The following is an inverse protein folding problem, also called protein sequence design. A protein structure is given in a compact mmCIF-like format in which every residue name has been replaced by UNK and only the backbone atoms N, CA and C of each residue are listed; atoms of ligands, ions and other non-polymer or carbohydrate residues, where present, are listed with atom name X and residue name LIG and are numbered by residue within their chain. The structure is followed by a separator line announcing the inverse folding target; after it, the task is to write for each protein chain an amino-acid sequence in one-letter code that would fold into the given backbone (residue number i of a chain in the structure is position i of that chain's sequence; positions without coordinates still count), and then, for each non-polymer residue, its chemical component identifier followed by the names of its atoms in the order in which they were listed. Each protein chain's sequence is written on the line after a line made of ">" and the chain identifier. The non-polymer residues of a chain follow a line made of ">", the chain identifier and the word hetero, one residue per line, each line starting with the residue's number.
data_IF_986205661361
#
_entry.id   IF_986205661361
#
_cell.length_a   1.000
_cell.length_b   1.000
_cell.length_c   1.000
_cell.angle_alpha   90.00
_cell.angle_beta   90.00
_cell.angle_gamma   90.00
#
_symmetry.space_group_name_H-M   'P 1'
#
loop_
_entity.id
_entity.type
_entity.pdbx_description
1 polymer ?
#
# COMPACT_ATOMS: atom_id res chain seq x y z
N UNK A 1 -6.19 29.02 -11.64
CA UNK A 1 -7.00 28.73 -12.61
C UNK A 1 -7.89 29.42 -11.66
N UNK A 2 -9.79 29.17 -12.64
CA UNK A 2 -10.77 29.84 -11.73
C UNK A 2 -11.78 29.25 -13.24
N UNK A 3 -12.78 28.76 -12.24
CA UNK A 3 -14.19 28.00 -12.30
C UNK A 3 -14.96 29.06 -13.64
N UNK A 4 -15.21 28.59 -14.39
CA UNK A 4 -16.29 29.47 -15.55
C UNK A 4 -17.62 28.18 -15.34
N UNK A 5 -18.29 29.54 -14.59
CA UNK A 5 -19.79 28.98 -14.97
C UNK A 5 -20.64 29.65 -15.90
N UNK A 6 -21.83 28.13 -16.23
CA UNK A 6 -22.85 28.64 -17.03
C UNK A 6 -24.07 28.11 -16.67
N UNK A 7 -25.06 29.06 -15.57
CA UNK A 7 -26.35 28.04 -15.58
C UNK A 7 -25.53 26.98 -14.31
N UNK A 8 -25.91 25.94 -14.50
CA UNK A 8 -25.68 24.80 -13.27
C UNK A 8 -24.27 24.01 -13.56
N UNK A 9 -23.27 24.46 -14.45
CA UNK A 9 -21.91 23.88 -15.15
C UNK A 9 -21.42 24.74 -14.72
N UNK A 10 -20.13 24.00 -14.16
CA UNK A 10 -19.34 24.32 -13.88
C UNK A 10 -17.91 23.57 -14.87
N UNK A 11 -17.26 24.82 -14.92
CA UNK A 11 -15.83 24.04 -15.93
C UNK A 11 -14.14 24.55 -15.76
N UNK A 12 -13.19 23.94 -15.10
CA UNK A 12 -11.67 24.02 -15.30
C UNK A 12 -10.85 23.42 -15.92
N UNK A 13 -10.10 23.69 -16.31
CA UNK A 13 -8.64 23.53 -17.18
C UNK A 13 -7.67 22.33 -16.12
N UNK A 14 -7.45 21.42 -16.30
CA UNK A 14 -6.25 20.53 -15.81
C UNK A 14 -5.11 20.56 -16.09
N UNK A 15 -4.35 21.23 -15.42
CA UNK A 15 -3.17 20.99 -15.40
C UNK A 15 -2.52 21.92 -17.34
N UNK A 16 -1.48 21.34 -17.22
CA UNK A 16 -1.22 21.72 -18.68
C UNK A 16 -1.55 21.00 -19.97
N UNK A 17 -2.01 19.32 -19.47
CA UNK A 17 -2.72 18.60 -20.27
C UNK A 17 -3.19 18.92 -21.21
N UNK A 18 -4.29 20.06 -21.29
CA UNK A 18 -5.64 20.26 -21.96
C UNK A 18 -6.51 19.62 -22.23
N UNK A 19 -6.69 19.10 -20.80
CA UNK A 19 -7.90 18.24 -20.67
C UNK A 19 -8.54 19.54 -19.77
N UNK A 20 -10.18 18.83 -19.21
CA UNK A 20 -11.11 20.07 -19.03
C UNK A 20 -12.18 18.95 -17.94
N UNK A 21 -11.82 19.57 -17.00
CA UNK A 21 -13.34 19.04 -15.69
C UNK A 21 -14.55 20.20 -15.68
N UNK A 22 -15.85 19.24 -15.99
CA UNK A 22 -16.81 19.81 -15.78
C UNK A 22 -17.43 19.14 -14.90
N UNK A 23 -18.61 20.07 -14.07
CA UNK A 23 -18.92 19.85 -12.92
C UNK A 23 -20.42 20.49 -12.78
N UNK A 24 -21.58 19.84 -13.42
CA UNK A 24 -23.07 20.18 -12.99
C UNK A 24 -23.41 19.48 -11.94
N UNK A 25 -24.01 20.38 -11.26
CA UNK A 25 -24.66 20.13 -9.66
C UNK A 25 -26.29 20.00 -9.76
N UNK A 26 -26.84 20.15 -10.63
CA UNK A 26 -28.32 19.65 -11.12
C UNK A 26 -28.82 19.00 -12.09
N UNK A 27 -28.75 18.12 -12.58
CA UNK A 27 -28.41 17.13 -11.63
C UNK A 27 -26.59 17.06 -11.39
N UNK A 28 -26.45 16.33 -10.27
CA UNK A 28 -25.06 16.16 -10.40
C UNK A 28 -24.58 14.96 -11.14
N UNK A 29 -23.26 15.61 -11.53
CA UNK A 29 -22.47 14.69 -12.44
C UNK A 29 -20.94 15.65 -12.75
N UNK A 30 -20.15 14.87 -13.21
CA UNK A 30 -18.71 15.27 -12.76
C UNK A 30 -18.00 14.42 -14.50
N UNK A 31 -17.38 15.07 -15.39
CA UNK A 31 -17.25 14.62 -16.48
C UNK A 31 -15.20 15.24 -16.84
N UNK A 32 -14.77 14.46 -17.13
CA UNK A 32 -13.22 14.56 -17.40
C UNK A 32 -13.15 14.64 -19.00
N UNK A 33 -12.97 15.50 -19.87
CA UNK A 33 -12.74 15.40 -20.94
C UNK A 33 -11.22 16.39 -21.44
N UNK A 34 -10.87 15.33 -22.57
CA UNK A 34 -9.77 16.15 -23.72
C UNK A 34 -10.17 16.60 -24.96
N UNK A 35 -9.96 17.71 -25.31
CA UNK A 35 -10.97 18.35 -26.42
C UNK A 35 -12.37 17.86 -26.32
N UNK A 36 -13.03 16.94 -27.59
CA UNK A 36 -14.00 16.79 -27.93
C UNK A 36 -14.49 15.12 -27.00
N UNK A 37 -13.65 14.89 -26.57
CA UNK A 37 -13.56 13.28 -26.56
C UNK A 37 -13.70 13.11 -24.62
N UNK A 38 -14.78 12.02 -24.12
CA UNK A 38 -14.84 12.19 -22.96
C UNK A 38 -14.21 10.98 -22.54
N UNK A 39 -13.32 11.45 -21.59
CA UNK A 39 -12.36 10.15 -20.79
C UNK A 39 -12.92 9.21 -20.02
N UNK A 40 -13.60 10.25 -18.47
CA UNK A 40 -14.33 9.42 -17.57
C UNK A 40 -15.38 10.30 -17.10
N UNK A 41 -16.69 9.69 -17.01
CA UNK A 41 -18.04 10.80 -16.32
C UNK A 41 -18.75 10.04 -14.98
N UNK A 42 -18.73 10.52 -14.48
CA UNK A 42 -19.85 9.56 -13.47
C UNK A 42 -21.43 9.11 -13.80
N UNK A 43 -21.75 7.95 -13.50
CA UNK A 43 -22.34 7.62 -13.61
C UNK A 43 -24.01 8.31 -13.44
N UNK A 44 -25.02 8.31 -13.94
CA UNK A 44 -26.54 8.91 -13.62
C UNK A 44 -27.15 8.05 -13.08
N UNK A 45 -27.20 7.15 -12.05
CA UNK A 45 -28.33 5.97 -11.81
C UNK A 45 -28.52 6.74 -10.43
N UNK A 46 -29.77 6.17 -9.86
CA UNK A 46 -30.39 7.11 -8.90
C UNK A 46 -30.30 6.16 -7.49
N UNK A 47 -29.53 4.42 -8.14
CA UNK A 47 -29.16 4.03 -6.65
C UNK A 47 -28.04 3.46 -6.61
N UNK A 48 -27.08 2.94 -5.88
CA UNK A 48 -26.26 2.15 -5.72
C UNK A 48 -26.10 0.85 -6.58
N UNK A 49 -25.14 0.42 -6.69
CA UNK A 49 -23.65 0.86 -6.97
C UNK A 49 -23.63 1.69 -8.38
N UNK A 50 -24.12 2.17 -9.14
CA UNK A 50 -24.39 3.20 -9.86
C UNK A 50 -24.70 4.85 -9.91
N UNK A 51 -24.68 4.87 -9.03
CA UNK A 51 -25.36 6.41 -8.61
C UNK A 51 -23.73 7.34 -8.17
N UNK A 52 -24.07 8.45 -8.80
CA UNK A 52 -22.89 9.11 -9.02
C UNK A 52 -21.82 8.97 -7.72
N UNK A 53 -23.01 9.65 -6.83
CA UNK A 53 -22.15 9.77 -5.15
C UNK A 53 -23.14 9.05 -4.11
N UNK A 54 -22.79 8.40 -2.97
CA UNK A 54 -23.70 7.37 -2.96
C UNK A 54 -22.72 7.13 -1.00
N UNK A 55 -23.64 7.04 0.07
CA UNK A 55 -23.25 6.91 1.47
C UNK A 55 -23.93 5.71 2.07
N UNK A 56 -23.15 4.93 2.71
CA UNK A 56 -23.95 3.90 3.73
C UNK A 56 -24.04 4.55 4.65
N UNK A 57 -24.91 4.45 5.71
CA UNK A 57 -25.37 4.71 7.00
C UNK A 57 -26.77 3.91 7.44
N UNK A 58 -25.57 2.96 8.70
CA UNK A 58 -26.92 2.38 9.08
C UNK A 58 -26.62 0.80 8.77
N UNK A 59 -25.74 0.34 8.24
CA UNK A 59 -25.92 -0.43 6.81
C UNK A 59 -26.71 -0.60 5.69
N UNK A 60 -27.61 0.39 5.53
CA UNK A 60 -28.11 0.91 4.01
C UNK A 60 -27.55 1.88 3.13
N UNK A 61 -27.85 1.63 1.82
CA UNK A 61 -27.25 2.56 0.88
C UNK A 61 -28.28 4.05 0.75
N UNK A 62 -27.39 4.97 0.77
CA UNK A 62 -28.41 6.01 0.12
C UNK A 62 -27.61 7.22 -0.88
N UNK A 63 -28.30 7.63 -1.80
CA UNK A 63 -27.91 8.68 -3.01
C UNK A 63 -27.80 9.82 -2.35
N UNK A 64 -26.62 10.55 -2.57
CA UNK A 64 -26.63 12.33 -2.61
C UNK A 64 -28.01 12.45 -3.34
N UNK A 65 -28.70 13.52 -2.86
CA UNK A 65 -30.00 14.26 -3.87
C UNK A 65 -30.59 15.45 -3.11
N UNK A 66 -30.90 16.36 -4.13
CA UNK A 66 -31.48 17.49 -3.32
C UNK A 66 -31.02 18.60 -4.32
N UNK A 67 -31.61 19.83 -3.85
CA UNK A 67 -30.83 21.05 -4.41
C UNK A 67 -29.67 21.22 -3.94
N UNK A 68 -27.88 21.18 -4.44
CA UNK A 68 -27.24 21.66 -3.29
C UNK A 68 -27.07 23.03 -3.34
N UNK A 69 -26.29 23.56 -2.18
CA UNK A 69 -25.36 25.30 -2.50
C UNK A 69 -24.32 24.58 -2.61
N UNK A 70 -23.57 25.73 -3.69
CA UNK A 70 -22.90 25.58 -4.52
C UNK A 70 -21.36 26.51 -4.16
N UNK A 71 -20.40 26.49 -3.73
CA UNK A 71 -19.36 27.91 -3.75
C UNK A 71 -18.00 27.51 -4.35
N UNK A 72 -17.72 28.75 -5.21
CA UNK A 72 -16.80 28.48 -5.94
C UNK A 72 -15.80 29.60 -6.17
N UNK A 73 -14.14 28.52 -5.28
CA UNK A 73 -13.55 30.02 -4.65
C UNK A 73 -11.94 29.53 -4.84
N UNK A 74 -11.07 30.17 -5.70
CA UNK A 74 -9.97 30.46 -6.51
C UNK A 74 -9.91 28.48 -7.46
N UNK A 75 -9.27 27.88 -6.99
CA UNK A 75 -9.13 26.87 -7.84
C UNK A 75 -10.23 25.94 -7.32
N UNK A 76 -11.12 25.95 -6.14
CA UNK A 76 -11.84 24.94 -5.34
C UNK A 76 -13.42 25.02 -6.08
N UNK A 77 -13.87 24.21 -6.63
CA UNK A 77 -15.56 24.23 -6.05
C UNK A 77 -15.84 23.13 -5.20
N UNK A 78 -17.11 23.91 -4.14
CA UNK A 78 -17.60 23.33 -3.35
C UNK A 78 -19.17 22.96 -3.30
N UNK A 79 -19.29 21.68 -3.06
CA UNK A 79 -21.06 21.67 -3.23
C UNK A 79 -21.11 20.91 -2.00
N UNK A 80 -22.44 21.31 -1.81
CA UNK A 80 -22.82 21.08 -0.20
C UNK A 80 -24.47 20.46 -0.25
N UNK A 81 -24.99 19.35 0.03
CA UNK A 81 -26.17 18.55 -0.20
C UNK A 81 -26.94 19.21 1.22
N UNK A 82 -28.68 19.48 1.61
CA UNK A 82 -29.13 19.49 2.36
C UNK A 82 -28.85 18.08 3.69
N UNK A 83 -28.48 17.25 3.35
CA UNK A 83 -27.73 15.69 4.16
C UNK A 83 -26.82 15.84 5.23
N UNK A 84 -25.79 16.87 4.32
CA UNK A 84 -24.52 17.57 5.39
C UNK A 84 -23.62 16.82 4.35
N UNK A 85 -23.80 16.16 3.13
CA UNK A 85 -22.91 15.56 2.24
C UNK A 85 -21.79 16.66 2.06
N UNK A 86 -21.11 16.40 1.31
CA UNK A 86 -20.35 17.66 0.90
C UNK A 86 -19.37 16.96 -0.36
N UNK A 87 -18.89 17.75 -1.54
CA UNK A 87 -18.50 17.26 -2.55
C UNK A 87 -17.42 18.50 -3.12
N UNK A 88 -16.12 18.90 -3.06
CA UNK A 88 -14.83 19.33 -3.22
C UNK A 88 -14.01 18.96 -4.36
N UNK A 89 -14.14 19.75 -5.45
CA UNK A 89 -13.56 19.30 -6.45
C UNK A 89 -12.44 20.90 -6.59
N UNK A 90 -11.08 20.06 -6.90
CA UNK A 90 -10.50 20.88 -7.35
C UNK A 90 -9.59 21.42 -8.64
N UNK A 91 -9.05 22.05 -8.93
CA UNK A 91 -8.87 21.84 -10.20
C UNK A 91 -7.81 21.73 -11.06
N UNK A 92 -7.21 21.01 -9.92
CA UNK A 92 -5.81 19.99 -10.30
C UNK A 92 -6.26 18.62 -10.74
N UNK A 93 -8.02 17.88 -10.60
CA UNK A 93 -8.53 16.75 -10.24
C UNK A 93 -8.13 16.14 -9.16
N UNK A 94 -8.22 17.13 -7.78
CA UNK A 94 -8.05 16.56 -6.50
C UNK A 94 -9.96 16.32 -6.89
N UNK A 95 -10.68 15.04 -5.79
CA UNK A 95 -11.97 15.51 -5.32
C UNK A 95 -11.65 15.19 -3.79
N UNK A 96 -13.09 15.31 -2.74
CA UNK A 96 -12.88 15.05 -1.93
C UNK A 96 -14.28 14.97 -1.67
N UNK A 97 -15.23 13.81 -1.32
CA UNK A 97 -16.47 13.50 -0.92
C UNK A 97 -16.08 13.39 0.74
N UNK A 98 -17.25 13.71 0.85
CA UNK A 98 -17.42 13.44 2.65
C UNK A 98 -18.96 13.22 2.70
N UNK A 99 -18.85 12.64 3.65
CA UNK A 99 -20.50 12.47 4.81
C UNK A 99 -20.54 12.13 5.91
N UNK A 100 -20.82 13.12 6.86
CA UNK A 100 -20.69 12.86 8.30
C UNK A 100 -21.37 11.50 8.76
N UNK A 101 -20.87 10.61 10.09
CA UNK A 101 -21.65 9.31 10.13
C UNK A 101 -21.98 8.27 9.09
N UNK A 102 -21.58 8.41 7.73
CA UNK A 102 -21.18 6.94 7.17
C UNK A 102 -20.57 6.62 7.50
N UNK A 103 -20.33 5.22 7.07
CA UNK A 103 -19.59 4.10 7.79
C UNK A 103 -18.98 3.56 5.99
N UNK A 104 -19.28 3.98 5.35
CA UNK A 104 -18.91 3.77 4.24
C UNK A 104 -19.79 4.90 3.03
N UNK A 105 -18.47 5.48 1.61
CA UNK A 105 -18.65 6.25 0.58
C UNK A 105 -18.53 5.91 -0.48
N UNK A 106 -19.04 6.14 -1.67
CA UNK A 106 -18.96 5.33 -2.87
C UNK A 106 -18.86 6.55 -4.40
N UNK A 107 -17.60 6.76 -5.24
CA UNK A 107 -17.79 7.59 -6.28
C UNK A 107 -18.06 6.35 -7.63
N UNK A 108 -19.29 6.54 -8.41
CA UNK A 108 -19.47 5.01 -8.97
C UNK A 108 -19.06 6.37 -11.37
N UNK A 109 -18.50 5.66 -11.85
CA UNK A 109 -18.34 6.07 -13.05
C UNK A 109 -19.05 5.42 -14.40
N UNK A 110 -19.06 5.99 -15.38
CA UNK A 110 -19.69 5.18 -16.41
C UNK A 110 -18.88 4.79 -16.67
N UNK A 111 -18.61 3.29 -17.91
CA UNK A 111 -17.39 2.63 -18.38
C UNK A 111 -17.93 2.00 -19.70
N UNK A 112 -17.44 2.20 -20.73
CA UNK A 112 -17.55 1.38 -22.30
C UNK A 112 -17.60 0.17 -22.60
N UNK A 113 -18.50 -0.65 -22.79
CA UNK A 113 -18.24 -1.87 -23.48
C UNK A 113 -16.46 -2.30 -23.57
N UNK A 114 -16.11 -1.77 -24.42
CA UNK A 114 -14.50 -1.92 -24.84
C UNK A 114 -13.37 -1.43 -23.78
N UNK A 115 -14.02 -0.38 -22.53
CA UNK A 115 -12.87 -0.35 -21.99
C UNK A 115 -12.12 -1.22 -20.75
N UNK A 116 -11.04 -1.18 -20.88
CA UNK A 116 -9.91 -2.53 -20.18
C UNK A 116 -9.78 -1.06 -19.00
N UNK A 117 -9.10 -1.97 -17.89
CA UNK A 117 -8.67 -1.87 -16.56
C UNK A 117 -7.65 -2.31 -16.12
N UNK A 118 -5.92 -1.68 -15.56
CA UNK A 118 -5.03 -2.06 -15.17
C UNK A 118 -4.45 -1.25 -13.75
N UNK A 119 -3.74 -1.95 -12.89
CA UNK A 119 -3.44 -1.87 -12.22
C UNK A 119 -3.68 -2.45 -10.67
N UNK A 120 -4.02 -1.40 -10.01
CA UNK A 120 -4.64 -1.59 -8.35
C UNK A 120 -3.91 -2.46 -7.67
N UNK A 121 -2.43 -2.48 -8.00
CA UNK A 121 -1.08 -2.83 -7.13
C UNK A 121 -0.46 -4.50 -7.45
N UNK A 122 -0.29 -5.68 -6.94
CA UNK A 122 -0.06 -6.50 -7.42
C UNK A 122 -0.89 -7.84 -7.53
N UNK A 123 -1.67 -8.69 -8.80
CA UNK A 123 -2.69 -9.21 -8.79
C UNK A 123 -2.38 -10.17 -9.29
N UNK A 124 -2.67 -11.23 -8.62
CA UNK A 124 -2.54 -13.15 -8.93
C UNK A 124 -3.62 -13.38 -9.59
N UNK A 125 -4.92 -12.80 -10.06
CA UNK A 125 -6.31 -13.11 -10.62
C UNK A 125 -5.81 -12.92 -12.37
N UNK A 126 -5.74 -11.71 -12.66
CA UNK A 126 -5.48 -11.26 -14.00
C UNK A 126 -5.19 -9.63 -14.07
N UNK A 127 -4.38 -9.61 -15.21
CA UNK A 127 -4.26 -8.57 -15.52
C UNK A 127 -5.35 -7.23 -15.93
N UNK A 128 -5.67 -7.79 -16.66
CA UNK A 128 -7.67 -6.61 -17.33
C UNK A 128 -8.59 -6.72 -16.17
N UNK A 129 -8.97 -5.68 -15.02
CA UNK A 129 -9.71 -6.16 -14.12
C UNK A 129 -11.06 -5.60 -14.48
N UNK A 130 -11.62 -5.82 -16.13
CA UNK A 130 -13.03 -5.56 -16.49
C UNK A 130 -13.74 -6.71 -15.76
N UNK A 131 -14.95 -6.50 -15.44
CA UNK A 131 -15.82 -7.50 -15.00
C UNK A 131 -15.24 -7.90 -13.54
N UNK A 132 -14.69 -7.55 -12.84
CA UNK A 132 -14.62 -7.95 -11.34
C UNK A 132 -14.56 -7.00 -10.50
N UNK A 133 -15.06 -7.51 -9.28
CA UNK A 133 -15.56 -6.90 -8.32
C UNK A 133 -13.89 -7.29 -7.04
N UNK A 134 -13.43 -6.42 -6.86
CA UNK A 134 -11.67 -6.21 -6.09
C UNK A 134 -12.22 -5.72 -4.57
N UNK A 135 -11.59 -6.74 -3.89
CA UNK A 135 -11.14 -6.05 -2.78
C UNK A 135 -9.99 -5.51 -2.11
N UNK A 136 -9.71 -4.25 -1.71
CA UNK A 136 -8.42 -3.62 -1.75
C UNK A 136 -7.58 -3.81 -0.19
N UNK A 137 -7.81 -4.83 0.05
CA UNK A 137 -6.88 -4.92 1.96
C UNK A 137 -5.89 -5.87 1.56
N UNK A 138 -4.63 -5.40 2.36
CA UNK A 138 -3.86 -6.00 2.53
C UNK A 138 -3.17 -7.15 3.18
N UNK A 139 -3.18 -8.37 1.99
CA UNK A 139 -3.57 -10.05 2.81
C UNK A 139 -2.38 -10.36 2.69
N UNK A 140 -2.13 -11.55 3.24
CA UNK A 140 -0.78 -12.32 3.77
C UNK A 140 -1.49 -13.62 3.10
N UNK A 141 -1.54 -13.13 1.67
CA UNK A 141 -2.18 -14.35 0.09
C UNK A 141 -1.46 -13.83 -0.38
N UNK A 142 -1.22 -14.95 -1.52
CA UNK A 142 -0.83 -14.97 -3.10
C UNK A 142 -1.71 -15.18 -4.22
N UNK A 143 -3.21 -15.54 -4.08
CA UNK A 143 -4.14 -16.01 -4.76
C UNK A 143 -5.17 -15.45 -4.87
N UNK A 144 -6.10 -16.08 -6.02
CA UNK A 144 -7.35 -14.86 -6.06
C UNK A 144 -6.99 -13.33 -6.44
N UNK A 145 -7.54 -13.18 -5.67
CA UNK A 145 -7.79 -11.74 -5.65
C UNK A 145 -7.03 -10.95 -4.25
N UNK A 146 -6.68 -11.79 -3.43
CA UNK A 146 -6.01 -11.40 -2.55
C UNK A 146 -4.62 -11.34 -2.88
N UNK A 147 -4.14 -10.02 -1.92
CA UNK A 147 -2.49 -10.11 -2.45
C UNK A 147 -2.26 -9.02 -1.27
N UNK A 148 -0.70 -9.35 -1.08
CA UNK A 148 0.12 -8.36 -0.32
C UNK A 148 0.20 -6.89 0.00
N UNK A 149 -0.35 -6.91 -1.62
CA UNK A 149 -0.01 -5.45 -1.98
C UNK A 149 -0.57 -5.06 -2.85
N UNK A 150 -2.26 -4.81 -2.69
CA UNK A 150 -3.38 -3.95 -3.44
C UNK A 150 -2.85 -2.65 -3.04
N UNK A 151 -3.02 -1.74 -4.34
CA UNK A 151 -2.87 -0.45 -4.66
C UNK A 151 -4.37 -0.18 -4.85
N UNK A 152 -4.80 1.33 -4.47
CA UNK A 152 -5.69 1.81 -4.76
C UNK A 152 -5.60 3.16 -6.02
N UNK A 153 -4.97 2.56 -6.77
CA UNK A 153 -4.98 3.49 -8.34
C UNK A 153 -4.98 2.22 -9.69
N UNK A 154 -5.82 2.87 -10.63
CA UNK A 154 -6.11 2.44 -11.77
C UNK A 154 -6.03 3.30 -12.93
N UNK A 155 -5.30 2.68 -13.72
CA UNK A 155 -5.40 3.32 -15.40
C UNK A 155 -6.67 2.39 -16.59
N UNK A 156 -7.23 2.80 -17.36
CA UNK A 156 -8.62 2.95 -17.77
C UNK A 156 -7.98 3.15 -19.31
N UNK A 157 -7.91 2.36 -20.34
CA UNK A 157 -7.90 2.00 -21.73
C UNK A 157 -8.73 3.40 -22.43
N UNK A 158 -9.38 4.14 -21.68
CA UNK A 158 -9.86 4.99 -21.98
C UNK A 158 -9.58 6.56 -21.70
N UNK A 159 -8.02 6.60 -21.16
CA UNK A 159 -7.42 7.93 -21.58
C UNK A 159 -6.92 8.62 -20.04
N UNK A 160 -7.37 7.88 -19.17
CA UNK A 160 -7.11 8.61 -17.83
C UNK A 160 -6.77 7.47 -16.70
N UNK A 161 -6.37 8.00 -15.40
CA UNK A 161 -6.64 6.92 -14.20
C UNK A 161 -6.94 7.70 -13.15
N UNK A 162 -7.21 7.05 -12.15
CA UNK A 162 -7.95 7.47 -10.56
C UNK A 162 -6.98 6.67 -9.52
N UNK A 163 -6.87 7.51 -8.78
CA UNK A 163 -5.87 7.30 -7.37
C UNK A 163 -6.85 7.62 -6.26
N UNK A 164 -6.83 6.93 -5.50
CA UNK A 164 -8.00 7.43 -3.91
C UNK A 164 -6.57 7.43 -3.23
N UNK A 165 -7.05 8.30 -2.50
CA UNK A 165 -5.47 8.50 -1.01
C UNK A 165 -7.27 7.96 0.33
N UNK A 166 -6.52 7.00 0.68
CA UNK A 166 -7.16 6.56 2.17
C UNK A 166 -5.72 5.52 2.12
N UNK A 167 -5.88 5.05 3.74
CA UNK A 167 -5.79 3.64 3.99
C UNK A 167 -6.28 2.79 4.78
N UNK A 168 -7.79 2.82 4.24
CA UNK A 168 -8.75 2.51 4.57
C UNK A 168 -9.21 1.26 3.93
N UNK A 169 -10.11 0.19 4.05
CA UNK A 169 -10.62 -0.87 3.10
C UNK A 169 -11.31 -0.05 2.03
N UNK A 170 -11.18 -0.16 0.51
CA UNK A 170 -11.71 -0.17 -0.44
C UNK A 170 -11.94 -1.03 -0.95
N UNK A 171 -13.09 -1.34 -1.88
CA UNK A 171 -13.96 -1.97 -2.83
C UNK A 171 -14.06 -1.65 -3.99
N UNK A 172 -13.34 -2.19 -5.08
CA UNK A 172 -13.90 -1.84 -6.67
C UNK A 172 -14.47 -2.43 -7.71
N UNK A 173 -15.48 -1.86 -8.29
CA UNK A 173 -15.61 -2.58 -9.60
C UNK A 173 -15.98 -1.98 -10.83
N UNK A 174 -15.68 -3.15 -11.57
CA UNK A 174 -14.71 -2.45 -13.03
C UNK A 174 -15.78 -3.20 -14.19
N UNK A 175 -16.63 -2.25 -14.68
CA UNK A 175 -18.02 -2.99 -15.36
C UNK A 175 -18.39 -4.01 -14.27
N UNK A 176 -19.17 -3.35 -13.26
CA UNK A 176 -19.76 -4.69 -12.78
C UNK A 176 -20.96 -5.31 -12.81
N UNK A 177 -20.66 -6.71 -12.24
CA UNK A 177 -21.35 -7.80 -12.95
C UNK A 177 -22.57 -7.84 -12.93
N UNK A 178 -23.36 -7.13 -12.30
CA UNK A 178 -24.89 -6.70 -12.57
C UNK A 178 -24.97 -5.11 -13.47
N UNK A 179 -24.43 -4.38 -13.25
CA UNK A 179 -24.63 -3.11 -13.93
C UNK A 179 -23.07 -3.10 -14.73
N UNK A 180 -22.99 -3.41 -16.11
CA UNK A 180 -21.48 -3.78 -16.66
C UNK A 180 -21.03 -2.49 -17.71
N UNK A 181 -21.83 -1.18 -16.98
CA UNK A 181 -21.09 -0.08 -17.86
C UNK A 181 -21.39 1.05 -16.49
N UNK A 182 -21.17 0.34 -15.29
CA UNK A 182 -20.89 1.04 -14.63
C UNK A 182 -19.18 0.57 -13.51
N UNK A 183 -18.45 1.87 -13.26
CA UNK A 183 -17.37 1.49 -12.37
C UNK A 183 -17.56 2.07 -10.82
N UNK A 184 -17.48 1.24 -9.54
CA UNK A 184 -17.84 1.29 -8.59
C UNK A 184 -16.21 2.12 -7.64
N UNK A 185 -16.13 2.62 -7.34
CA UNK A 185 -15.36 2.79 -5.94
C UNK A 185 -15.47 3.47 -4.73
N UNK A 186 -15.83 2.26 -3.73
CA UNK A 186 -16.32 2.30 -2.43
C UNK A 186 -15.12 2.86 -1.32
N UNK A 187 -14.63 3.35 -0.48
CA UNK A 187 -14.03 3.23 0.77
C UNK A 187 -14.92 2.68 1.83
N UNK A 188 -14.85 2.53 2.54
CA UNK A 188 -14.69 2.01 3.90
C UNK A 188 -14.66 3.60 4.90
N UNK A 189 -15.78 3.92 5.41
CA UNK A 189 -15.34 5.08 6.03
C UNK A 189 -16.34 6.49 5.74
N UNK A 190 -16.07 7.54 6.40
CA UNK A 190 -17.18 9.09 5.80
C UNK A 190 -16.56 9.95 4.86
N UNK A 191 -15.14 9.53 4.06
CA UNK A 191 -14.09 10.51 3.43
C UNK A 191 -13.98 9.71 2.32
N UNK A 192 -13.94 10.09 0.95
CA UNK A 192 -13.37 9.78 -0.33
C UNK A 192 -12.23 10.83 -0.63
N UNK A 193 -11.30 10.95 -0.65
CA UNK A 193 -10.07 11.45 -1.73
C UNK A 193 -9.96 11.06 -2.26
N UNK A 194 -9.81 11.93 -3.59
CA UNK A 194 -9.38 10.47 -5.35
C UNK A 194 -8.84 11.85 -5.88
N UNK A 195 -8.05 11.54 -6.58
CA UNK A 195 -7.32 12.20 -7.84
C UNK A 195 -7.47 11.69 -9.43
N UNK A 196 -8.45 12.58 -10.13
CA UNK A 196 -8.66 12.50 -11.37
C UNK A 196 -7.17 12.44 -12.24
N UNK A 197 -6.14 11.59 -13.08
CA UNK A 197 -5.47 12.28 -13.87
C UNK A 197 -5.64 12.03 -15.17
N UNK A 198 -5.42 12.71 -16.09
CA UNK A 198 -5.98 13.19 -17.47
C UNK A 198 -4.53 12.50 -18.43
N UNK A 199 -4.91 11.89 -19.55
CA UNK A 199 -3.71 11.70 -20.55
C UNK A 199 -4.05 10.05 -21.10
N UNK A 200 -3.41 10.28 -22.34
CA UNK A 200 -3.89 8.95 -23.24
C UNK A 200 -3.25 7.89 -23.06
N UNK A 201 -1.82 8.29 -22.77
CA UNK A 201 -0.65 7.59 -22.46
C UNK A 201 -0.33 7.06 -20.92
N UNK A 202 -0.67 5.80 -20.73
CA UNK A 202 -0.52 4.82 -19.47
C UNK A 202 0.98 5.40 -18.83
N UNK A 203 1.67 5.74 -19.25
CA UNK A 203 2.99 6.44 -19.26
C UNK A 203 3.00 8.00 -17.77
N UNK A 204 1.97 8.67 -18.71
CA UNK A 204 2.01 10.21 -18.38
C UNK A 204 1.40 9.78 -17.13
N UNK A 205 0.10 8.67 -17.40
CA UNK A 205 -0.63 8.54 -15.80
C UNK A 205 0.07 7.99 -14.86
N UNK A 206 0.77 6.99 -14.52
CA UNK A 206 2.02 6.35 -13.91
C UNK A 206 3.24 7.64 -13.60
N UNK A 207 3.61 7.90 -14.39
CA UNK A 207 4.65 9.56 -14.14
C UNK A 207 3.94 10.10 -12.96
N UNK A 208 2.75 10.53 -13.22
CA UNK A 208 1.73 11.75 -12.71
C UNK A 208 1.64 11.28 -11.03
N UNK A 209 1.19 10.04 -11.14
CA UNK A 209 0.66 9.12 -10.05
C UNK A 209 1.84 8.94 -8.68
N UNK A 210 2.95 8.43 -9.60
CA UNK A 210 4.32 8.64 -8.66
C UNK A 210 5.07 9.55 -8.45
N UNK A 211 4.41 11.07 -9.10
CA UNK A 211 4.88 12.46 -8.77
C UNK A 211 3.87 12.33 -7.36
N UNK A 212 2.92 12.45 -7.29
CA UNK A 212 1.95 12.68 -5.84
C UNK A 212 2.55 11.34 -4.84
N UNK A 213 2.61 10.25 -4.92
CA UNK A 213 2.88 9.26 -3.71
C UNK A 213 4.79 8.69 -3.26
N UNK A 214 5.30 9.12 -4.41
CA UNK A 214 6.66 8.90 -4.10
C UNK A 214 7.50 8.40 -5.49
N UNK A 215 8.09 8.79 -5.78
CA UNK A 215 9.04 8.07 -6.92
C UNK A 215 10.05 6.95 -6.61
N UNK A 216 10.15 5.65 -7.02
CA UNK A 216 11.50 4.79 -7.07
C UNK A 216 12.49 5.83 -6.90
N UNK A 217 13.35 5.94 -5.81
CA UNK A 217 14.60 5.81 -6.19
C UNK A 217 15.44 4.76 -6.87
N UNK A 218 16.58 5.26 -7.31
CA UNK A 218 17.44 4.21 -8.37
C UNK A 218 18.30 3.21 -6.86
N UNK A 219 18.00 2.13 -6.81
CA UNK A 219 18.83 1.80 -5.83
C UNK A 219 20.42 1.50 -6.26
N UNK A 220 20.69 1.20 -5.67
CA UNK A 220 22.25 0.83 -5.69
C UNK A 220 22.46 -0.70 -6.68
N UNK A 221 23.83 -0.73 -6.97
CA UNK A 221 23.91 -1.35 -8.40
C UNK A 221 23.91 -2.87 -7.76
N UNK A 222 24.34 -3.53 -6.71
CA UNK A 222 24.49 -4.73 -6.19
C UNK A 222 23.47 -5.37 -6.07
N UNK A 223 22.04 -4.51 -5.75
CA UNK A 223 20.47 -5.02 -5.83
C UNK A 223 20.22 -5.96 -6.68
N UNK A 224 20.90 -5.73 -8.15
CA UNK A 224 20.86 -6.68 -9.42
C UNK A 224 21.36 -8.30 -9.60
N UNK A 225 22.50 -8.08 -8.75
CA UNK A 225 23.19 -8.97 -8.72
C UNK A 225 22.59 -10.31 -8.11
N UNK A 226 23.52 -11.55 -8.56
CA UNK A 226 22.42 -12.36 -7.84
C UNK A 226 22.49 -12.94 -6.31
N UNK A 227 21.11 -13.31 -6.17
CA UNK A 227 20.87 -13.59 -4.82
C UNK A 227 20.32 -15.10 -4.53
N UNK A 228 21.12 -15.48 -3.05
CA UNK A 228 21.33 -16.49 -2.64
C UNK A 228 20.52 -16.88 -1.19
N UNK A 229 19.61 -17.42 -1.23
CA UNK A 229 18.70 -17.83 0.43
C UNK A 229 18.60 -19.20 0.15
N UNK A 230 18.61 -19.77 1.63
CA UNK A 230 18.21 -21.44 1.63
C UNK A 230 17.18 -21.33 3.02
N UNK A 231 16.41 -22.39 3.24
CA UNK A 231 15.35 -22.64 4.07
C UNK A 231 15.60 -22.40 5.13
N UNK A 232 15.07 -21.68 5.86
CA UNK A 232 15.31 -20.69 7.14
C UNK A 232 15.41 -21.57 8.11
N UNK A 233 15.04 -22.97 8.04
CA UNK A 233 14.85 -24.05 9.02
C UNK A 233 15.59 -24.79 9.27
N UNK A 234 17.21 -25.06 8.48
CA UNK A 234 18.16 -25.68 8.44
C UNK A 234 19.48 -24.78 8.48
N UNK A 235 19.29 -23.19 7.57
CA UNK A 235 20.30 -22.52 7.71
C UNK A 235 20.60 -21.96 9.26
N UNK A 236 22.17 -22.09 9.00
CA UNK A 236 23.27 -21.15 10.07
C UNK A 236 25.11 -21.28 9.47
N UNK A 237 25.19 -20.42 10.48
CA UNK A 237 26.57 -20.09 9.64
C UNK A 237 27.33 -20.88 8.92
N UNK A 238 27.66 -22.46 9.27
CA UNK A 238 28.27 -23.01 8.77
C UNK A 238 27.68 -23.23 7.20
N UNK A 239 26.51 -23.58 6.97
CA UNK A 239 26.03 -23.84 5.52
C UNK A 239 25.86 -22.15 4.92
N UNK A 240 25.28 -20.72 5.76
CA UNK A 240 25.76 -19.71 4.63
C UNK A 240 27.59 -19.26 4.52
N UNK A 241 28.48 -20.06 5.12
CA UNK A 241 29.52 -19.88 4.70
C UNK A 241 30.32 -20.83 3.73
N UNK A 242 29.18 -22.26 3.31
CA UNK A 242 29.17 -22.87 2.07
C UNK A 242 29.04 -22.63 1.02
N UNK A 243 27.38 -22.26 1.26
CA UNK A 243 27.11 -21.23 -0.30
C UNK A 243 28.33 -20.17 -0.53
N UNK A 244 28.40 -19.41 -0.10
CA UNK A 244 29.67 -18.40 -0.38
C UNK A 244 30.44 -19.04 -1.01
N UNK A 245 31.83 -19.56 0.04
CA UNK A 245 32.57 -20.43 -1.14
C UNK A 245 32.53 -21.64 -1.95
N UNK A 246 31.31 -22.03 -2.10
CA UNK A 246 30.89 -22.92 -2.91
C UNK A 246 30.73 -21.93 -4.54
N UNK A 247 29.76 -21.06 -4.28
CA UNK A 247 29.58 -20.05 -5.65
C UNK A 247 31.31 -19.55 -5.57
N UNK A 248 32.04 -19.37 -5.44
CA UNK A 248 33.52 -19.04 -5.87
C UNK A 248 33.95 -20.20 -6.19
N UNK A 249 33.73 -21.55 -5.70
CA UNK A 249 34.77 -22.53 -6.44
C UNK A 249 34.25 -23.24 -7.51
N UNK A 250 32.68 -23.09 -7.84
CA UNK A 250 31.66 -23.40 -8.76
C UNK A 250 32.00 -21.96 -9.53
N UNK A 251 32.70 -21.23 -9.74
CA UNK A 251 32.70 -20.00 -10.55
C UNK A 251 31.39 -19.43 -11.03
N UNK A 252 30.28 -19.29 -10.48
CA UNK A 252 28.72 -18.98 -9.84
C UNK A 252 28.30 -17.68 -9.23
N UNK A 253 28.42 -16.93 -10.35
CA UNK A 253 28.56 -15.36 -9.64
C UNK A 253 27.18 -15.05 -8.25
N UNK A 254 27.81 -14.67 -6.92
CA UNK A 254 26.58 -14.63 -5.90
C UNK A 254 26.96 -12.90 -5.81
N UNK A 255 26.22 -12.05 -5.73
CA UNK A 255 26.35 -10.84 -4.87
C UNK A 255 25.74 -10.62 -4.00
N UNK A 256 24.56 -11.17 -3.57
CA UNK A 256 23.68 -11.36 -2.27
C UNK A 256 23.98 -12.58 -1.73
N UNK A 257 23.68 -12.72 -0.25
CA UNK A 257 23.59 -13.68 0.60
C UNK A 257 22.19 -13.18 1.32
N UNK A 258 21.06 -13.70 1.47
CA UNK A 258 19.72 -13.75 1.69
C UNK A 258 20.14 -14.36 3.18
N UNK A 259 19.90 -14.29 4.61
CA UNK A 259 19.51 -15.02 5.50
C UNK A 259 18.33 -14.90 6.03
N UNK A 260 17.27 -16.11 5.99
CA UNK A 260 15.85 -16.00 6.18
C UNK A 260 15.94 -16.12 7.83
N UNK A 261 14.29 -16.18 8.06
CA UNK A 261 14.21 -16.26 9.32
C UNK A 261 14.83 -17.12 10.25
N UNK A 262 14.25 -17.01 11.40
CA UNK A 262 15.04 -17.76 12.62
C UNK A 262 16.67 -17.65 12.71
N UNK A 263 17.05 -16.38 12.05
CA UNK A 263 18.41 -15.75 12.45
C UNK A 263 18.69 -15.65 14.12
N UNK A 264 17.82 -15.19 14.14
CA UNK A 264 17.73 -14.34 16.07
C UNK A 264 17.07 -15.28 16.69
N UNK A 265 18.06 -14.94 18.00
CA UNK A 265 17.93 -15.51 19.23
C UNK A 265 16.51 -16.07 19.98
N UNK A 266 15.50 -15.25 19.66
CA UNK A 266 14.06 -15.12 19.67
C UNK A 266 13.47 -14.30 18.52
N UNK A 267 12.14 -14.76 18.14
CA UNK A 267 11.52 -14.11 17.53
C UNK A 267 11.53 -12.30 17.36
N UNK A 268 12.15 -11.75 16.74
CA UNK A 268 12.07 -10.50 16.22
C UNK A 268 13.02 -9.87 16.98
N UNK A 269 14.00 -9.95 17.97
CA UNK A 269 14.80 -9.72 18.96
C UNK A 269 16.28 -8.70 18.13
N UNK A 270 16.13 -8.52 17.01
CA UNK A 270 17.73 -8.23 16.16
C UNK A 270 18.90 -8.98 16.97
N UNK A 271 19.13 -10.07 17.13
CA UNK A 271 20.33 -10.14 18.00
C UNK A 271 20.79 -11.69 17.22
N UNK A 272 21.62 -12.05 16.90
CA UNK A 272 22.12 -13.54 16.12
C UNK A 272 21.50 -14.83 17.55
N UNK A 273 21.54 -15.54 16.81
CA UNK A 273 21.35 -16.98 17.95
C UNK A 273 22.91 -17.53 17.69
N UNK A 274 23.50 -17.14 19.22
CA UNK A 274 25.16 -17.82 19.55
C UNK A 274 25.24 -19.17 18.66
N UNK A 275 24.03 -19.52 19.08
CA UNK A 275 23.47 -21.24 18.64
C UNK A 275 23.82 -21.66 17.77
N UNK A 276 23.44 -20.98 16.17
CA UNK A 276 23.26 -20.98 14.69
C UNK A 276 24.18 -19.96 14.38
N UNK A 277 24.45 -18.93 15.27
CA UNK A 277 25.56 -17.99 14.46
C UNK A 277 26.16 -17.57 15.68
N UNK A 278 27.76 -18.99 15.29
CA UNK A 278 28.42 -18.35 17.02
C UNK A 278 29.73 -16.94 16.66
N UNK A 279 29.65 -17.06 15.13
CA UNK A 279 30.53 -15.73 15.01
C UNK A 279 30.17 -14.91 13.86
N UNK A 280 28.76 -14.06 14.12
CA UNK A 280 28.05 -13.68 12.51
C UNK A 280 29.14 -12.44 12.18
N UNK A 281 30.35 -11.92 12.90
CA UNK A 281 30.77 -11.17 12.38
C UNK A 281 32.04 -11.43 11.82
N UNK A 282 32.74 -13.20 12.00
CA UNK A 282 33.40 -13.54 11.00
C UNK A 282 32.45 -13.91 9.22
N UNK A 283 31.34 -14.08 9.58
CA UNK A 283 30.79 -14.61 8.49
C UNK A 283 30.38 -13.55 7.68
N UNK A 284 30.22 -12.52 8.13
CA UNK A 284 29.80 -11.18 7.97
C UNK A 284 31.15 -10.25 6.89
N UNK A 285 32.20 -10.62 7.93
CA UNK A 285 33.83 -10.18 6.89
C UNK A 285 33.76 -11.23 5.60
N UNK A 286 33.58 -12.78 6.39
CA UNK A 286 33.86 -13.87 4.88
C UNK A 286 32.97 -13.03 3.57
N UNK A 287 31.72 -12.46 4.23
CA UNK A 287 30.94 -12.25 2.50
C UNK A 287 31.58 -10.97 2.11
N UNK A 288 31.81 -10.35 2.88
CA UNK A 288 32.56 -8.73 2.40
C UNK A 288 33.59 -8.99 1.32
N UNK A 289 34.60 -9.85 1.81
CA UNK A 289 35.72 -10.82 1.18
C UNK A 289 35.35 -10.79 -0.09
N UNK A 290 34.44 -12.11 0.17
CA UNK A 290 33.74 -12.34 -1.22
C UNK A 290 32.91 -11.72 -2.41
N UNK A 291 33.19 -10.18 -2.07
CA UNK A 291 32.95 -9.38 -2.42
C UNK A 291 30.59 -9.63 -2.59
N UNK A 292 30.37 -10.08 -1.53
CA UNK A 292 28.55 -10.59 -1.55
C UNK A 292 28.42 -9.67 -0.19
N UNK A 293 27.37 -9.37 -0.56
CA UNK A 293 26.42 -8.05 0.48
C UNK A 293 25.06 -9.01 1.22
N UNK A 294 25.59 -9.24 2.87
CA UNK A 294 25.00 -10.04 3.56
C UNK A 294 23.31 -9.27 3.76
N UNK A 295 22.29 -9.35 3.72
CA UNK A 295 20.48 -9.22 3.94
C UNK A 295 20.54 -9.75 4.87
N UNK A 296 19.41 -9.52 5.73
CA UNK A 296 18.79 -10.36 6.99
C UNK A 296 17.33 -10.10 6.96
N UNK A 297 16.84 -11.29 7.18
CA UNK A 297 14.86 -11.03 7.36
C UNK A 297 15.02 -10.38 8.60
N UNK A 298 13.15 -9.57 8.29
CA UNK A 298 13.11 -9.14 9.71
C UNK A 298 11.59 -9.03 9.26
N UNK A 299 10.89 -8.85 10.71
CA UNK A 299 9.17 -8.41 10.30
C UNK A 299 8.99 -7.27 11.26
N UNK A 300 8.00 -6.50 11.11
CA UNK A 300 7.43 -5.50 11.95
C UNK A 300 6.57 -6.10 13.40
N UNK A 301 6.93 -7.43 13.68
CA UNK A 301 6.27 -8.22 14.83
C UNK A 301 6.70 -8.66 15.70
N UNK A 302 6.19 -8.96 16.85
CA UNK A 302 7.34 -9.10 18.35
C UNK A 302 6.62 -10.45 18.78
N UNK A 303 7.34 -11.44 18.73
CA UNK A 303 6.49 -12.88 19.59
C UNK A 303 6.49 -12.26 21.19
N UNK A 304 5.41 -12.95 21.41
CA UNK A 304 5.40 -12.69 23.05
C UNK A 304 6.14 -13.40 23.92
N UNK A 305 6.10 -12.68 24.99
CA UNK A 305 7.08 -13.47 26.30
C UNK A 305 8.73 -13.29 25.99
N UNK A 306 9.04 -13.12 24.70
CA UNK A 306 10.41 -12.83 23.94
C UNK A 306 11.22 -11.81 24.95
N UNK A 307 12.29 -11.42 25.08
CA UNK A 307 12.86 -10.07 25.57
C UNK A 307 12.47 -8.86 24.58
N UNK A 308 12.62 -8.72 23.57
CA UNK A 308 12.37 -7.49 22.90
C UNK A 308 11.08 -7.09 23.15
N UNK A 309 9.94 -8.21 22.72
CA UNK A 309 8.72 -8.04 23.54
C UNK A 309 8.16 -7.36 24.74
N UNK A 310 9.28 -7.80 25.88
CA UNK A 310 8.58 -7.63 27.11
C UNK A 310 9.47 -5.36 27.23
N UNK A 311 10.40 -5.90 26.74
CA UNK A 311 10.81 -4.55 26.69
C UNK A 311 9.97 -3.34 25.83
N UNK A 312 9.77 -3.90 25.05
CA UNK A 312 8.68 -2.87 23.69
C UNK A 312 7.27 -2.85 24.42
N UNK A 313 6.47 -3.66 25.23
CA UNK A 313 5.32 -3.66 26.11
C UNK A 313 5.77 -3.01 26.94
N UNK A 314 6.93 -2.70 28.11
CA UNK A 314 6.96 -1.85 29.06
C UNK A 314 7.48 -0.51 28.91
N UNK A 315 7.30 0.03 27.19
CA UNK A 315 7.86 1.20 26.75
C UNK A 315 6.75 1.66 25.97
N UNK A 316 5.40 0.71 25.78
CA UNK A 316 4.43 1.13 24.79
C UNK A 316 4.72 1.08 23.53
N UNK A 317 5.46 0.53 22.48
CA UNK A 317 6.50 0.57 21.59
C UNK A 317 5.23 -0.28 20.55
N UNK A 318 4.28 -1.14 21.64
CA UNK A 318 3.25 -1.69 20.55
C UNK A 318 1.58 -1.35 20.17
N UNK A 319 0.97 -2.08 19.33
CA UNK A 319 0.00 -1.72 18.91
C UNK A 319 -0.97 -1.73 19.94
N UNK A 320 -2.37 -1.28 20.24
CA UNK A 320 -2.98 -1.68 21.73
C UNK A 320 -4.22 -2.52 21.40
N UNK A 321 -5.03 -2.85 22.25
CA UNK A 321 -6.66 -3.19 22.23
C UNK A 321 -7.16 -2.11 23.13
N UNK A 322 -8.39 -1.68 23.03
CA UNK A 322 -9.22 -1.16 23.14
C UNK A 322 -9.08 -0.71 25.00
N UNK A 323 -8.54 -1.65 25.74
CA UNK A 323 -7.84 -1.75 26.82
C UNK A 323 -7.01 -0.82 27.58
N UNK A 324 -6.24 -0.37 26.23
CA UNK A 324 -4.87 -0.27 26.11
C UNK A 324 -3.43 -1.05 26.57
N UNK A 325 -3.65 -2.25 26.32
CA UNK A 325 -2.45 -3.37 27.30
C UNK A 325 -2.24 -3.64 25.37
N UNK A 326 -0.78 -4.38 25.19
CA UNK A 326 -0.61 -4.66 24.04
C UNK A 326 -1.66 -5.71 23.06
N UNK A 327 -2.03 -5.54 21.68
CA UNK A 327 -3.04 -6.43 20.83
C UNK A 327 -2.20 -7.78 20.74
N UNK A 328 -2.80 -8.42 21.51
CA UNK A 328 -2.01 -10.14 21.27
C UNK A 328 -2.83 -10.28 20.40
N UNK A 329 -2.28 -11.54 19.23
CA UNK A 329 -2.86 -11.92 17.85
C UNK A 329 -1.66 -13.31 17.47
N UNK A 330 -2.71 -14.08 16.37
CA UNK A 330 -1.79 -14.95 15.84
C UNK A 330 -0.76 -13.87 14.75
N UNK A 331 0.22 -14.32 14.46
CA UNK A 331 1.25 -13.96 13.52
C UNK A 331 1.64 -14.61 12.48
N UNK A 332 1.43 -14.26 11.02
CA UNK A 332 2.03 -14.98 10.28
C UNK A 332 1.48 -16.27 9.69
N UNK A 333 2.29 -17.12 8.95
CA UNK A 333 0.98 -18.36 8.60
C UNK A 333 1.47 -19.42 9.68
N UNK A 334 2.48 -19.54 10.51
CA UNK A 334 2.22 -20.55 11.54
C UNK A 334 0.98 -20.33 12.61
N UNK A 335 0.68 -21.56 12.98
CA UNK A 335 -0.47 -21.22 13.97
C UNK A 335 0.16 -21.53 15.28
N UNK A 336 1.29 -21.74 15.65
CA UNK A 336 1.94 -21.29 16.77
C UNK A 336 2.66 -19.86 17.19
N UNK A 337 2.65 -19.30 16.46
CA UNK A 337 3.19 -17.30 16.55
C UNK A 337 2.62 -16.58 16.96
N UNK A 338 2.40 -16.72 18.08
CA UNK A 338 1.94 -15.53 18.70
C UNK A 338 2.83 -14.00 19.09
N UNK A 339 1.95 -13.51 18.87
CA UNK A 339 2.18 -11.91 19.21
C UNK A 339 1.99 -10.59 18.67
N UNK A 340 2.11 -9.66 18.68
CA UNK A 340 1.72 -8.73 18.19
C UNK A 340 2.83 -7.50 17.19
N UNK A 341 2.51 -5.91 17.16
CA UNK A 341 2.94 -5.42 16.07
C UNK A 341 3.39 -4.42 16.68
N UNK A 342 4.72 -4.18 16.45
CA UNK A 342 5.48 -2.68 16.51
C UNK A 342 4.62 -1.28 16.03
N UNK A 343 3.99 -0.24 16.67
CA UNK A 343 3.41 0.92 16.82
C UNK A 343 4.88 2.20 16.22
N UNK A 344 4.32 2.11 14.51
CA UNK A 344 5.37 3.02 13.66
C UNK A 344 4.67 4.72 13.91
N UNK A 345 3.27 4.37 14.30
CA UNK A 345 2.83 6.02 14.58
C UNK A 345 3.16 6.62 16.01
N UNK A 346 4.00 5.70 16.94
CA UNK A 346 4.71 6.33 18.28
C UNK A 346 6.15 6.55 17.80
N UNK A 347 6.62 7.76 17.46
CA UNK A 347 8.19 8.29 17.65
C UNK A 347 9.39 7.32 18.56
N UNK A 348 8.95 7.22 19.60
CA UNK A 348 10.28 6.10 20.24
C UNK A 348 9.98 5.12 19.86
N UNK A 349 9.52 4.35 19.62
CA UNK A 349 9.00 3.28 18.74
C UNK A 349 9.95 2.93 17.47
N UNK A 350 10.13 4.05 17.07
CA UNK A 350 10.86 4.16 15.89
C UNK A 350 12.17 4.40 16.11
N UNK A 351 12.35 5.31 17.04
CA UNK A 351 14.07 5.63 17.10
C UNK A 351 14.12 4.30 17.50
N UNK A 352 13.55 3.69 18.37
CA UNK A 352 14.24 2.01 18.90
C UNK A 352 14.38 1.19 17.68
N UNK A 353 13.33 0.96 16.60
CA UNK A 353 13.30 0.11 15.30
C UNK A 353 14.34 0.04 15.27
N UNK A 354 14.64 1.78 14.85
CA UNK A 354 15.63 1.93 13.72
C UNK A 354 16.96 1.96 14.67
N UNK A 355 17.35 1.95 15.77
CA UNK A 355 19.09 1.76 16.74
C UNK A 355 18.78 0.34 16.53
N UNK A 356 18.07 -0.71 16.25
CA UNK A 356 18.40 -1.64 16.20
C UNK A 356 18.56 -2.44 14.48
N UNK A 357 18.16 -1.58 13.77
CA UNK A 357 19.02 -1.99 12.40
C UNK A 357 19.97 -1.15 12.49
N UNK A 358 20.26 0.01 12.85
CA UNK A 358 21.58 0.32 12.96
C UNK A 358 23.03 -0.29 13.59
N UNK A 359 22.24 -1.00 14.23
CA UNK A 359 23.18 -1.95 15.10
C UNK A 359 23.83 -3.33 14.08
N UNK A 360 22.92 -3.92 13.28
CA UNK A 360 23.11 -4.60 12.18
C UNK A 360 23.56 -4.14 11.31
N UNK A 361 23.24 -3.08 10.64
CA UNK A 361 24.26 -2.35 9.43
C UNK A 361 25.45 -1.71 9.55
N UNK A 362 25.54 -1.64 11.08
CA UNK A 362 27.71 -1.17 11.91
C UNK A 362 27.96 -2.76 11.83
N UNK A 363 27.53 -3.48 12.10
CA UNK A 363 27.97 -4.90 11.82
C UNK A 363 28.68 -5.34 10.58
N UNK A 364 28.02 -4.61 9.50
CA UNK A 364 28.50 -4.85 8.29
C UNK A 364 27.21 -5.42 7.27
N UNK A 365 25.83 -5.79 7.92
CA UNK A 365 24.63 -5.91 7.11
C UNK A 365 24.31 -4.50 6.21
N UNK A 366 23.91 -5.24 5.21
CA UNK A 366 23.62 -4.16 3.89
C UNK A 366 22.02 -3.89 3.27
N UNK A 367 20.98 -5.11 4.14
CA UNK A 367 19.63 -4.79 3.90
C UNK A 367 19.37 -5.35 4.61
N UNK A 368 17.55 -5.45 4.21
CA UNK A 368 16.77 -5.93 4.82
C UNK A 368 15.86 -6.73 4.28
N UNK A 369 15.02 -8.01 4.35
CA UNK A 369 14.19 -8.80 3.83
C UNK A 369 13.24 -8.31 5.01
N UNK A 370 12.25 -7.11 4.54
CA UNK A 370 11.29 -6.83 5.41
C UNK A 370 9.46 -7.18 5.58
N UNK A 371 9.76 -8.22 5.71
CA UNK A 371 8.87 -9.41 5.67
C UNK A 371 7.13 -9.13 6.60
N UNK A 372 6.35 -9.03 6.07
CA UNK A 372 4.43 -9.39 6.72
C UNK A 372 4.27 -7.81 6.74
N UNK A 373 3.87 -7.23 7.79
CA UNK A 373 2.67 -6.04 7.83
C UNK A 373 1.51 -5.66 7.33
N UNK A 374 0.90 -7.86 7.44
CA UNK A 374 -0.25 -7.74 6.42
C UNK A 374 -1.88 -7.75 7.70
N UNK A 375 -1.05 -8.33 8.86
CA UNK A 375 -2.07 -8.90 9.58
C UNK A 375 -2.56 -7.48 10.87
N UNK A 376 -2.14 -6.67 10.45
CA UNK A 376 -3.42 -5.82 11.58
C UNK A 376 -4.84 -5.85 11.58
N UNK A 377 -5.02 -6.24 12.69
CA UNK A 377 -6.44 -6.49 13.45
C UNK A 377 -7.05 -5.12 13.50
N UNK A 378 -8.69 -5.28 12.68
CA UNK A 378 -9.14 -3.50 12.79
C UNK A 378 -9.28 -2.72 13.91
N UNK A 379 -9.48 -3.53 14.85
CA UNK A 379 -10.21 -3.21 16.64
C UNK A 379 -8.68 -2.65 16.77
N UNK A 380 -7.40 -2.55 16.81
CA UNK A 380 -6.21 -2.71 16.98
C UNK A 380 -6.29 -1.36 17.31
N UNK A 381 -5.81 -0.59 17.98
CA UNK A 381 -5.89 0.82 18.48
C UNK A 381 -3.88 1.45 18.67
N UNK A 382 -3.93 2.50 17.41
CA UNK A 382 -2.93 2.96 17.60
C UNK A 382 -2.17 4.27 18.22
N UNK A 383 -1.36 4.67 18.61
CA UNK A 383 -0.70 5.50 19.35
C UNK A 383 -1.50 7.46 19.08
N UNK A 384 -1.16 7.34 17.82
CA UNK A 384 -1.96 8.63 16.92
C UNK A 384 -3.78 8.40 17.21
N UNK A 385 -4.16 7.80 17.62
CA UNK A 385 -5.69 7.48 17.54
C UNK A 385 -6.41 6.98 16.45
N UNK A 386 -5.70 6.50 15.37
CA UNK A 386 -6.00 5.51 14.46
C UNK A 386 -6.56 4.21 14.85
N UNK A 387 -7.60 3.69 14.38
CA UNK A 387 -7.61 1.97 14.68
C UNK A 387 -6.99 1.17 13.03
N UNK A 388 -7.10 -0.16 13.55
CA UNK A 388 -6.59 -1.09 12.58
C UNK A 388 -7.20 -0.81 10.94
N UNK A 389 -8.47 -0.58 11.38
CA UNK A 389 -9.43 0.00 10.27
C UNK A 389 -9.55 0.81 9.54
N UNK A 390 -8.48 1.87 9.90
CA UNK A 390 -7.91 2.85 9.39
C UNK A 390 -6.71 3.04 9.22
N UNK A 391 -6.13 1.96 9.32
CA UNK A 391 -4.51 2.28 8.75
C UNK A 391 -3.77 1.11 8.73
N UNK A 392 -4.86 -0.07 8.77
CA UNK A 392 -4.38 -1.72 8.14
C UNK A 392 -3.44 -1.68 6.99
N UNK A 393 -3.99 -0.89 5.92
CA UNK A 393 -3.22 -0.81 4.41
C UNK A 393 -1.78 0.12 4.28
N UNK A 394 -2.32 0.98 5.33
CA UNK A 394 -1.24 2.02 5.52
C UNK A 394 -0.08 1.68 6.37
N UNK A 395 -0.06 0.57 7.49
CA UNK A 395 0.91 0.10 8.01
C UNK A 395 2.16 -0.54 7.74
N UNK A 396 2.04 -1.11 6.28
CA UNK A 396 3.11 -1.63 5.78
C UNK A 396 4.13 -0.67 4.99
N UNK A 397 3.28 0.46 4.53
CA UNK A 397 4.33 1.59 4.36
C UNK A 397 4.93 2.58 5.23
N UNK A 398 4.65 2.21 6.25
CA UNK A 398 5.00 2.97 8.17
C UNK A 398 6.28 2.22 7.75
N UNK A 399 6.05 0.96 8.06
CA UNK A 399 6.88 -0.07 7.96
C UNK A 399 8.20 0.14 7.19
N UNK A 400 8.02 -0.02 6.11
CA UNK A 400 8.85 0.26 5.10
C UNK A 400 9.50 1.45 4.64
N UNK A 401 8.96 2.61 5.10
CA UNK A 401 9.25 4.08 5.87
C UNK A 401 10.32 4.22 6.50
N UNK A 402 10.10 3.74 8.04
CA UNK A 402 11.01 3.87 8.97
C UNK A 402 12.07 3.24 9.02
N UNK A 403 12.30 2.16 7.85
CA UNK A 403 13.48 0.69 7.56
C UNK A 403 14.36 1.75 6.49
N UNK A 404 13.86 2.44 5.54
CA UNK A 404 14.21 2.49 3.81
C UNK A 404 15.10 3.98 4.87
N UNK A 405 14.46 4.93 5.80
CA UNK A 405 14.98 6.05 6.21
C UNK A 405 16.60 6.22 7.11
N UNK A 406 16.66 4.57 7.63
CA UNK A 406 18.13 4.25 8.09
C UNK A 406 18.99 3.65 6.80
N UNK A 407 18.11 2.79 6.00
CA UNK A 407 19.59 1.60 4.94
C UNK A 407 19.80 3.03 3.79
N UNK A 408 19.04 4.19 3.58
CA UNK A 408 19.55 5.26 2.86
C UNK A 408 20.85 5.52 3.47
N UNK A 409 21.30 5.65 4.51
CA UNK A 409 22.53 6.39 4.78
C UNK A 409 23.81 5.25 4.45
N UNK A 410 23.18 4.07 4.43
CA UNK A 410 24.23 2.98 4.44
C UNK A 410 24.36 2.16 3.34
N UNK A 411 23.78 2.75 1.73
CA UNK A 411 23.73 2.33 0.68
C UNK A 411 23.43 0.97 0.86
N UNK A 412 21.82 1.20 1.34
CA UNK A 412 21.39 -0.37 2.11
C UNK A 412 20.02 -0.46 0.95
N UNK A 413 19.88 -1.42 1.09
CA UNK A 413 18.09 -2.19 0.39
C UNK A 413 17.14 -2.73 1.54
N UNK A 414 15.84 -2.21 1.17
CA UNK A 414 14.61 -3.29 1.66
C UNK A 414 14.69 -4.30 0.69
N UNK A 415 13.40 -5.25 1.28
CA UNK A 415 13.22 -6.16 -0.04
C UNK A 415 11.75 -6.75 0.26
N UNK A 416 10.64 -5.23 -0.04
CA UNK A 416 9.43 -5.83 1.00
C UNK A 416 8.25 -6.71 0.87
N UNK A 417 7.37 -7.66 1.45
CA UNK A 417 6.45 -8.24 1.31
C UNK A 417 5.17 -7.34 0.85
N UNK A 418 5.00 -6.58 1.71
CA UNK A 418 3.80 -5.51 1.94
C UNK A 418 3.50 -4.77 1.10
N UNK A 419 2.59 -3.94 0.96
CA UNK A 419 2.95 -2.55 0.60
C UNK A 419 0.80 -1.49 -0.05
N UNK A 420 1.36 -0.50 0.21
CA UNK A 420 0.44 -0.03 -0.48
C UNK A 420 0.55 1.31 -1.47
N UNK A 421 -0.29 2.65 -1.72
CA UNK A 421 -0.02 3.43 -2.33
C UNK A 421 1.37 4.68 -1.55
N UNK A 422 2.31 4.60 -2.44
CA UNK A 422 3.63 4.97 -1.96
C UNK A 422 4.50 4.15 -1.24
N UNK A 423 4.36 2.80 -1.24
CA UNK A 423 5.40 1.56 -0.64
C UNK A 423 6.69 1.89 -1.99
N UNK A 424 6.33 2.54 -3.21
CA UNK A 424 7.27 2.17 -4.38
C UNK A 424 8.29 3.28 -3.91
N UNK A 425 8.35 4.23 -3.11
CA UNK A 425 9.27 5.17 -2.78
C UNK A 425 10.42 4.78 -1.94
N UNK A 426 10.03 3.37 -1.32
CA UNK A 426 10.56 2.37 -0.69
C UNK A 426 11.16 1.30 -1.15
N UNK A 427 11.81 0.90 -2.43
CA UNK A 427 12.59 -0.27 -2.92
C UNK A 427 13.54 -0.82 -2.38
N UNK A 428 13.18 -2.16 -2.59
CA UNK A 428 12.61 -3.09 -3.55
C UNK A 428 11.18 -4.06 -3.07
N UNK A 429 10.43 -4.88 -3.71
CA UNK A 429 9.10 -5.45 -3.37
C UNK A 429 9.41 -6.80 -3.94
N UNK A 430 9.26 -7.75 -3.35
CA UNK A 430 8.95 -9.40 -4.02
C UNK A 430 7.68 -9.74 -3.87
N UNK A 431 6.98 -10.82 -4.97
CA UNK A 431 6.07 -11.27 -4.95
C UNK A 431 5.42 -12.48 -3.96
N UNK A 432 5.66 -12.44 -2.46
CA UNK A 432 5.25 -13.36 -1.51
C UNK A 432 5.74 -14.38 -1.99
N UNK A 433 4.99 -15.46 -1.06
CA UNK A 433 5.42 -17.37 -1.10
C UNK A 433 4.55 -17.51 -3.03
N UNK A 434 5.35 -17.99 -2.95
CA UNK A 434 4.87 -18.93 -4.81
C UNK A 434 4.75 -20.61 -4.63
N UNK A 435 4.03 -21.13 -5.19
CA UNK A 435 3.76 -22.21 -5.55
C UNK A 435 5.47 -22.68 -5.97
N UNK A 436 5.77 -24.09 -6.15
CA UNK A 436 7.11 -24.49 -7.45
C UNK A 436 6.69 -25.18 -8.71
N UNK A 437 5.46 -24.56 -9.14
CA UNK A 437 4.99 -25.15 -10.34
C UNK A 437 4.78 -24.31 -11.38
N UNK A 438 3.96 -24.92 -12.70
CA UNK A 438 3.53 -24.25 -13.69
C UNK A 438 2.17 -23.54 -13.35
N UNK A 439 1.17 -24.19 -12.60
CA UNK A 439 -0.28 -23.49 -12.08
C UNK A 439 -0.57 -22.58 -12.76
N UNK A 440 -1.23 -21.90 -13.31
CA UNK A 440 -2.31 -20.70 -13.53
C UNK A 440 -2.69 -20.55 -12.46
N UNK A 441 -2.24 -19.24 -11.64
CA UNK A 441 -2.87 -18.91 -10.70
C UNK A 441 -4.42 -19.71 -9.63
#
# INVERSE_FOLDING_TARGET
>A
MRWLCSESTYAAELGSSGARLLVSTAPFSLQLRLGARVLAQTAAATSYPSAPIACRRAGQWQVVSGPPSVDARGDTLRIEWPDGSSFAVHSDGNLHFAAAGAEAVALALTCRPEEHFYGLGERFDRLDQRGQVLDLWVTNQSSGTATYKPVPFFTSSGGYGLALDTTRRVYCAFGHPTVPDCTSLTVEGPELHATLIAGPHPERIVEAYTGRVGRPPVPPEWMFWPWKSRDWRVEDQASASEDIRRHQELEIPLGVKLIDAGWESDGHSFVFDSSKYPDPAALIREADQAGVRLVLWISPSMTLGGEAYREAAARGFLIRDSSGQPYVHRLGNEPGWIGTSIDFTYSPAVTWWQSQLRRLLDMGVRGFKTDFGEQIPPDAVFSDGRTGAELHNGYPVLYNRVTWEVLREYDGILLGRSGWAGSQAYPAVWAGDQTSDFSPW
#
